data_IF_508670647098
#
_entry.id   IF_508670647098
#
_cell.length_a   1.000
_cell.length_b   1.000
_cell.length_c   1.000
_cell.angle_alpha   90.00
_cell.angle_beta   90.00
_cell.angle_gamma   90.00
#
_symmetry.space_group_name_H-M   'P 1'
#
loop_
_entity.id
_entity.type
_entity.pdbx_description
1 polymer ?
#
# COMPACT_ATOMS: atom_id res chain seq x y z
N UNK A 1 6.36 -12.11 17.02
CA UNK A 1 6.83 -11.67 16.20
C UNK A 1 8.39 -12.03 16.50
N UNK A 2 9.56 -12.39 15.72
CA UNK A 2 10.63 -12.23 15.71
C UNK A 2 11.41 -11.16 15.39
N UNK A 3 12.11 -10.83 15.89
CA UNK A 3 13.44 -9.62 15.58
C UNK A 3 13.84 -9.86 14.70
N UNK A 4 13.70 -10.84 13.46
CA UNK A 4 14.23 -11.53 11.74
C UNK A 4 12.84 -10.32 10.92
N UNK A 5 11.25 -10.63 11.40
CA UNK A 5 10.56 -9.86 10.78
C UNK A 5 10.79 -8.56 10.43
N UNK A 6 10.91 -7.64 11.58
CA UNK A 6 11.25 -6.09 12.07
C UNK A 6 11.95 -5.92 10.79
N UNK A 7 13.41 -6.66 11.13
CA UNK A 7 14.65 -6.32 10.20
C UNK A 7 14.62 -6.00 8.70
N UNK A 8 13.38 -7.28 8.24
CA UNK A 8 12.98 -7.18 6.77
C UNK A 8 11.87 -6.24 6.44
N UNK A 9 11.34 -6.02 6.88
CA UNK A 9 10.35 -5.07 6.81
C UNK A 9 10.93 -3.62 7.16
N UNK A 10 11.96 -3.09 7.90
CA UNK A 10 12.38 -1.71 7.69
C UNK A 10 13.84 -1.76 6.52
N UNK A 11 14.17 -2.88 5.85
CA UNK A 11 15.08 -3.04 5.26
C UNK A 11 14.12 -2.64 3.68
N UNK A 12 13.33 -3.18 3.64
CA UNK A 12 12.18 -2.71 2.26
C UNK A 12 11.87 -1.14 2.37
N UNK A 13 11.37 -0.99 3.58
CA UNK A 13 10.79 0.58 3.68
C UNK A 13 12.18 1.67 3.57
N UNK A 14 13.09 1.32 3.96
CA UNK A 14 14.38 2.02 3.42
C UNK A 14 14.89 2.07 2.15
N UNK A 15 14.86 1.10 1.61
CA UNK A 15 15.39 0.97 0.18
C UNK A 15 14.06 1.66 -0.40
N UNK A 16 12.88 1.56 -0.27
CA UNK A 16 11.40 2.34 -0.78
C UNK A 16 11.77 4.30 -0.72
N UNK A 17 12.22 4.24 0.24
CA UNK A 17 12.85 5.58 0.71
C UNK A 17 13.89 6.29 -0.11
N UNK A 18 14.56 5.90 -0.20
CA UNK A 18 15.61 6.27 -1.21
C UNK A 18 15.40 6.00 -2.87
N UNK A 19 14.75 4.97 -3.14
CA UNK A 19 13.84 5.20 -4.60
C UNK A 19 13.44 6.36 -4.60
N UNK A 20 12.29 6.75 -3.54
CA UNK A 20 11.43 7.32 -3.24
C UNK A 20 12.34 9.31 -4.00
N UNK A 21 13.32 9.47 -3.14
CA UNK A 21 14.30 10.55 -3.51
C UNK A 21 13.74 11.94 -2.85
N UNK A 22 12.84 11.62 -1.40
CA UNK A 22 12.14 12.89 -1.11
C UNK A 22 12.09 12.67 0.55
N UNK A 23 11.77 13.11 1.57
CA UNK A 23 11.17 12.77 2.70
C UNK A 23 10.37 12.11 2.65
N UNK A 24 10.05 11.10 3.48
CA UNK A 24 8.94 10.68 4.04
C UNK A 24 9.21 9.95 5.12
N UNK A 25 7.94 9.66 6.15
CA UNK A 25 8.20 8.76 6.85
C UNK A 25 7.56 7.33 7.09
N UNK A 26 8.12 6.35 7.00
CA UNK A 26 7.65 4.80 6.82
C UNK A 26 6.45 4.66 8.38
N UNK A 27 5.39 4.75 8.07
CA UNK A 27 4.42 3.90 8.89
C UNK A 27 4.07 2.16 9.11
N UNK A 28 4.24 1.70 9.91
CA UNK A 28 4.35 0.18 10.02
C UNK A 28 2.76 -0.34 11.25
N UNK A 29 1.92 -0.62 10.53
CA UNK A 29 0.53 -0.94 10.93
C UNK A 29 0.41 -2.32 11.29
N UNK A 30 0.05 -2.73 12.18
CA UNK A 30 -0.51 -4.28 12.45
C UNK A 30 -2.25 -4.30 12.64
N UNK A 31 -2.47 -5.80 11.71
CA UNK A 31 -4.23 -5.61 11.91
C UNK A 31 -4.48 -6.27 10.25
N UNK A 32 -5.52 -6.14 10.34
CA UNK A 32 -6.26 -6.49 8.62
C UNK A 32 -6.15 -5.34 7.88
N UNK A 33 -5.06 -5.74 7.17
CA UNK A 33 -4.65 -4.72 5.80
C UNK A 33 -5.87 -4.15 5.36
N UNK A 34 -6.69 -4.34 5.23
CA UNK A 34 -7.89 -3.74 4.41
C UNK A 34 -8.03 -2.38 5.12
N UNK A 35 -8.53 -2.63 6.30
CA UNK A 35 -8.86 -1.78 7.67
C UNK A 35 -7.70 -0.50 7.98
N UNK A 36 -6.84 -1.15 7.88
CA UNK A 36 -5.47 -0.10 8.36
C UNK A 36 -4.90 0.63 7.51
N UNK A 37 -4.77 0.19 6.64
CA UNK A 37 -4.88 1.21 4.92
C UNK A 37 -6.09 1.83 5.08
N UNK A 38 -7.09 1.80 4.86
CA UNK A 38 -8.04 2.61 5.03
C UNK A 38 -8.25 3.70 6.36
N UNK A 39 -7.87 3.54 7.48
CA UNK A 39 -7.97 4.04 8.60
C UNK A 39 -6.63 4.93 8.10
N UNK A 40 -5.64 4.11 7.79
CA UNK A 40 -4.43 5.41 7.79
C UNK A 40 -4.48 6.42 6.62
N UNK A 41 -5.65 6.25 5.65
CA UNK A 41 -6.01 6.76 4.54
C UNK A 41 -6.94 8.24 5.34
N UNK A 42 -7.29 8.01 6.62
CA UNK A 42 -7.85 9.46 7.02
C UNK A 42 -7.13 10.37 7.65
N UNK A 43 -7.99 11.46 6.58
CA UNK A 43 -6.77 12.78 6.51
C UNK A 43 -5.49 13.67 5.86
N UNK A 44 -5.54 11.89 4.67
CA UNK A 44 -4.47 12.42 3.59
C UNK A 44 -5.49 12.55 2.24
N UNK A 45 -4.75 13.63 1.52
CA UNK A 45 -5.32 13.89 0.33
C UNK A 45 -5.23 13.20 -1.19
N UNK A 46 -4.48 12.21 -0.95
CA UNK A 46 -3.97 11.02 -1.88
C UNK A 46 -3.89 9.96 -1.51
N UNK A 47 -3.97 8.63 -2.17
CA UNK A 47 -3.59 7.53 -1.80
C UNK A 47 -3.26 6.89 -3.06
N UNK A 48 -1.78 6.60 -3.23
CA UNK A 48 -0.95 6.23 -4.35
C UNK A 48 -0.73 4.33 -4.45
N UNK A 49 -1.20 3.80 -4.78
CA UNK A 49 -1.38 2.43 -4.91
C UNK A 49 -0.64 1.49 -6.39
N UNK A 50 0.07 0.76 -6.42
CA UNK A 50 -0.18 -0.02 -7.16
C UNK A 50 -0.95 -1.14 -7.22
N UNK A 51 -0.80 -1.63 -9.02
CA UNK A 51 -1.64 -2.93 -8.91
C UNK A 51 -0.96 -3.89 -8.29
N UNK A 52 -1.83 -5.25 -8.03
CA UNK A 52 -1.22 -6.31 -7.68
C UNK A 52 -2.35 -7.22 -8.20
N UNK A 53 -3.22 -7.68 -9.27
CA UNK A 53 -3.72 -8.41 -9.56
C UNK A 53 -2.83 -8.96 -10.76
N UNK A 54 -4.24 -9.98 -11.48
CA UNK A 54 -3.53 -10.31 -12.74
C UNK A 54 -3.03 -9.06 -13.75
N UNK A 55 -2.64 -8.49 -13.82
CA UNK A 55 -2.37 -7.43 -15.21
C UNK A 55 -2.37 -8.23 -16.66
N UNK A 56 -2.07 -9.16 -16.42
CA UNK A 56 -1.83 -9.55 -18.26
C UNK A 56 -3.36 -10.58 -19.21
N UNK A 57 -4.66 -10.00 -18.56
CA UNK A 57 -5.66 -9.84 -18.91
C UNK A 57 -6.76 -8.68 -18.55
N UNK A 58 -7.72 -7.85 -19.08
CA UNK A 58 -8.36 -7.55 -18.57
C UNK A 58 -9.33 -7.65 -17.91
N UNK A 59 -9.52 -7.46 -16.96
CA UNK A 59 -10.77 -8.21 -15.82
C UNK A 59 -10.94 -7.53 -14.71
N UNK A 60 -11.90 -7.90 -13.51
CA UNK A 60 -12.16 -8.18 -12.52
C UNK A 60 -10.87 -8.06 -10.73
N UNK A 61 -10.39 -9.14 -11.72
CA UNK A 61 -8.99 -9.85 -11.74
C UNK A 61 -7.30 -8.93 -11.38
N UNK A 62 -7.61 -7.37 -12.33
CA UNK A 62 -6.62 -6.67 -12.05
C UNK A 62 -6.45 -5.69 -10.98
N UNK A 63 -6.76 -6.46 -10.03
CA UNK A 63 -6.39 -5.74 -8.33
C UNK A 63 -6.53 -7.55 -7.51
N UNK A 64 -6.01 -7.32 -6.59
CA UNK A 64 -5.85 -8.00 -5.06
C UNK A 64 -7.19 -7.87 -4.41
N UNK A 65 -7.68 -8.70 -3.52
CA UNK A 65 -8.92 -8.29 -3.33
C UNK A 65 -8.62 -7.12 -2.10
N UNK A 66 -8.03 -7.58 -1.47
CA UNK A 66 -7.75 -6.52 -0.26
C UNK A 66 -7.17 -4.75 -0.77
N UNK A 67 -6.35 -4.58 -2.18
CA UNK A 67 -6.10 -3.58 -2.55
C UNK A 67 -7.30 -3.20 -3.59
N UNK A 68 -8.22 -4.06 -3.56
CA UNK A 68 -9.94 -3.66 -4.53
C UNK A 68 -10.52 -3.41 -3.15
N UNK A 69 -10.44 -3.97 -1.91
CA UNK A 69 -11.58 -3.18 -0.85
C UNK A 69 -10.76 -1.95 -0.61
N UNK A 70 -9.41 -1.69 -0.56
CA UNK A 70 -9.08 -0.17 -0.37
C UNK A 70 -9.46 0.94 -1.20
N UNK A 71 -9.40 0.42 -2.39
CA UNK A 71 -9.81 1.22 -3.49
C UNK A 71 -10.99 1.66 -3.54
N UNK A 72 -12.15 0.68 -3.27
CA UNK A 72 -13.43 1.18 -3.12
C UNK A 72 -13.91 1.43 -1.60
N UNK A 73 -12.73 1.99 -0.76
CA UNK A 73 -13.29 2.45 0.55
C UNK A 73 -12.40 3.69 0.95
N UNK A 74 -11.37 3.96 0.89
CA UNK A 74 -10.66 5.04 0.98
C UNK A 74 -11.65 6.36 1.13
N UNK A 75 -10.98 6.90 2.04
CA UNK A 75 -12.01 8.48 2.21
C UNK A 75 -11.11 9.09 1.42
N UNK A 76 -10.14 8.82 0.90
CA UNK A 76 -9.53 10.43 0.06
C UNK A 76 -9.28 9.47 -1.65
N UNK A 77 -9.05 10.84 -2.68
CA UNK A 77 -8.46 10.75 -3.91
C UNK A 77 -7.76 9.22 -3.74
N UNK A 78 -7.66 8.06 -4.98
CA UNK A 78 -6.93 6.99 -5.44
C UNK A 78 -6.37 6.84 -6.86
N UNK A 79 -4.75 7.24 -6.40
CA UNK A 79 -4.01 6.91 -8.14
C UNK A 79 -3.70 5.19 -8.02
N UNK A 80 -4.34 4.84 -8.90
CA UNK A 80 -3.67 2.99 -9.29
C UNK A 80 -2.94 3.20 -10.32
N UNK A 81 -1.43 3.07 -9.96
CA UNK A 81 -0.83 3.31 -10.57
C UNK A 81 -0.14 1.53 -11.56
N UNK A 82 0.29 1.79 -12.55
CA UNK A 82 0.63 0.86 -13.13
C UNK A 82 1.88 0.53 -13.77
N UNK A 83 2.85 -0.11 -13.71
CA UNK A 83 3.96 -0.12 -14.34
C UNK A 83 4.34 -0.68 -15.29
#
# INVERSE_FOLDING_TARGET
MTAAETGAEEALMAAAGERLGRDAAPVFRRGRVEREVVEACAGMDLLVVARDGDVRRAGPKSLGPASRYVVDHAPCRVLLVWP
#
